data_IF_822055346978
#
_entry.id   IF_822055346978
#
_cell.length_a   1.000
_cell.length_b   1.000
_cell.length_c   1.000
_cell.angle_alpha   90.00
_cell.angle_beta   90.00
_cell.angle_gamma   90.00
#
_symmetry.space_group_name_H-M   'P 1'
#
loop_
_entity.id
_entity.type
_entity.pdbx_description
1 polymer ?
#
# COMPACT_ATOMS: atom_id res chain seq x y z
N UNK A 1 -27.23 -17.87 -37.05
CA UNK A 1 -27.79 -16.22 -36.43
C UNK A 1 -26.83 -15.11 -36.16
N UNK A 2 -26.00 -15.69 -35.07
CA UNK A 2 -25.23 -14.86 -34.42
C UNK A 2 -24.23 -13.92 -35.95
N UNK A 3 -23.78 -15.01 -36.66
CA UNK A 3 -22.74 -14.66 -37.45
C UNK A 3 -23.30 -13.32 -38.51
N UNK A 4 -24.96 -13.21 -38.21
CA UNK A 4 -25.40 -12.41 -39.83
C UNK A 4 -25.73 -11.08 -38.51
N UNK A 5 -25.59 -10.83 -36.94
CA UNK A 5 -25.64 -10.09 -36.38
C UNK A 5 -24.63 -9.22 -35.92
N UNK A 6 -23.21 -10.17 -35.92
CA UNK A 6 -22.05 -9.47 -36.15
C UNK A 6 -21.84 -8.74 -37.48
N UNK A 7 -21.70 -9.77 -38.90
CA UNK A 7 -21.90 -9.16 -39.60
C UNK A 7 -22.74 -7.12 -40.04
N UNK A 8 -23.87 -7.49 -39.58
CA UNK A 8 -24.88 -6.56 -39.68
C UNK A 8 -24.21 -4.86 -38.54
N UNK A 9 -23.83 -5.59 -37.49
CA UNK A 9 -22.86 -4.96 -36.83
C UNK A 9 -21.88 -4.04 -37.24
N UNK A 10 -20.44 -4.56 -37.72
CA UNK A 10 -19.68 -4.23 -38.43
C UNK A 10 -19.58 -3.31 -39.35
N UNK A 11 -20.81 -3.20 -40.47
CA UNK A 11 -21.52 -2.96 -41.60
C UNK A 11 -21.68 -1.36 -40.80
N UNK A 12 -22.36 -1.51 -40.29
CA UNK A 12 -22.84 0.08 -39.28
C UNK A 12 -21.89 0.69 -38.53
N UNK A 13 -20.52 -0.13 -38.05
CA UNK A 13 -19.74 1.11 -37.19
C UNK A 13 -18.67 1.31 -38.61
N UNK A 14 -18.67 0.66 -39.43
CA UNK A 14 -17.67 1.40 -40.54
C UNK A 14 -18.83 2.20 -41.23
N UNK A 15 -19.98 2.37 -41.30
CA UNK A 15 -21.02 3.25 -42.16
C UNK A 15 -21.01 4.77 -41.36
N UNK A 16 -20.78 4.63 -39.84
CA UNK A 16 -20.74 5.71 -38.89
C UNK A 16 -19.50 5.68 -38.12
N UNK A 17 -18.23 5.36 -38.64
CA UNK A 17 -17.04 6.02 -38.55
C UNK A 17 -16.68 6.79 -37.23
N UNK A 18 -16.96 7.87 -37.61
CA UNK A 18 -17.30 9.32 -36.67
C UNK A 18 -17.58 8.83 -35.31
N UNK A 19 -18.98 8.71 -35.52
CA UNK A 19 -19.85 8.60 -34.28
C UNK A 19 -19.13 7.42 -33.48
N UNK A 20 -18.78 6.23 -34.05
CA UNK A 20 -18.43 5.24 -33.39
C UNK A 20 -17.07 5.19 -32.83
N UNK A 21 -16.07 5.82 -33.41
CA UNK A 21 -14.97 6.30 -33.02
C UNK A 21 -15.04 7.24 -31.79
N UNK A 22 -15.95 8.24 -32.02
CA UNK A 22 -16.47 8.99 -30.70
C UNK A 22 -16.91 7.97 -28.98
N UNK A 23 -18.00 7.59 -29.58
CA UNK A 23 -18.83 6.76 -28.11
C UNK A 23 -17.23 5.58 -27.98
N UNK A 24 -16.64 5.07 -28.68
CA UNK A 24 -15.70 3.94 -28.41
C UNK A 24 -14.33 4.25 -27.57
N UNK A 25 -13.75 5.90 -28.22
CA UNK A 25 -12.50 6.39 -27.58
C UNK A 25 -13.08 6.64 -25.72
N UNK A 26 -14.33 7.32 -25.83
CA UNK A 26 -15.28 7.64 -24.53
C UNK A 26 -15.28 6.85 -23.84
N UNK A 27 -15.73 5.57 -24.09
CA UNK A 27 -16.39 4.33 -23.24
C UNK A 27 -15.00 3.57 -22.71
N UNK A 28 -14.26 3.56 -23.70
CA UNK A 28 -12.62 2.72 -23.71
C UNK A 28 -12.00 3.78 -22.13
N UNK A 29 -12.09 5.36 -22.61
CA UNK A 29 -11.35 5.85 -21.42
C UNK A 29 -11.52 6.18 -20.34
N UNK A 30 -13.03 6.15 -20.33
CA UNK A 30 -13.88 5.72 -19.09
C UNK A 30 -13.94 4.25 -18.37
N UNK A 31 -13.91 3.41 -19.13
CA UNK A 31 -13.62 1.87 -18.39
C UNK A 31 -12.09 1.82 -17.84
N UNK A 32 -11.12 2.51 -18.72
CA UNK A 32 -9.29 2.43 -18.64
C UNK A 32 -9.34 3.53 -17.39
N UNK A 33 -9.65 4.41 -17.27
CA UNK A 33 -9.89 5.47 -15.86
C UNK A 33 -10.26 4.58 -14.68
N UNK A 34 -11.12 3.66 -14.93
CA UNK A 34 -12.00 3.10 -13.45
C UNK A 34 -11.22 2.25 -13.50
N UNK A 35 -10.77 1.22 -13.97
CA UNK A 35 -9.66 0.23 -13.77
C UNK A 35 -8.61 0.85 -13.34
N UNK A 36 -7.88 1.44 -13.61
CA UNK A 36 -7.20 2.33 -12.97
C UNK A 36 -6.70 2.44 -11.98
N UNK A 37 -7.87 3.51 -11.47
CA UNK A 37 -8.39 3.79 -10.24
C UNK A 37 -8.46 2.47 -9.14
N UNK A 38 -9.42 1.26 -9.69
CA UNK A 38 -9.09 0.14 -8.89
C UNK A 38 -8.34 -0.68 -8.20
N UNK A 39 -7.12 -0.81 -9.36
CA UNK A 39 -5.93 -1.38 -9.49
C UNK A 39 -5.38 -0.20 -8.19
N UNK A 40 -5.00 0.89 -8.53
CA UNK A 40 -4.34 1.23 -7.66
C UNK A 40 -4.99 1.63 -6.36
N UNK A 41 -6.30 1.50 -6.21
CA UNK A 41 -7.03 1.62 -4.62
C UNK A 41 -6.59 0.02 -3.86
N UNK A 42 -6.60 -1.50 -4.81
CA UNK A 42 -6.45 -2.37 -4.58
C UNK A 42 -5.11 -2.54 -3.66
N UNK A 43 -3.84 -2.34 -4.71
CA UNK A 43 -2.70 -1.97 -4.38
C UNK A 43 -1.98 -1.16 -2.94
N UNK A 44 -3.45 -0.13 -2.88
CA UNK A 44 -2.94 0.47 -1.30
C UNK A 44 -3.54 -0.09 -0.36
N UNK A 45 -4.54 -0.65 -0.24
CA UNK A 45 -5.33 -1.28 0.51
C UNK A 45 -4.30 -3.00 1.04
N UNK A 46 -3.42 -3.22 0.30
CA UNK A 46 -2.72 -4.32 0.36
C UNK A 46 -1.24 -4.35 0.92
N UNK A 47 -0.93 -3.01 0.93
CA UNK A 47 0.66 -2.87 1.31
C UNK A 47 0.78 -3.44 2.70
N UNK A 48 -0.27 -3.13 3.57
CA UNK A 48 0.06 -3.57 5.00
C UNK A 48 -0.72 -4.74 5.62
N UNK A 49 -1.36 -5.68 4.13
CA UNK A 49 -1.66 -6.97 4.89
C UNK A 49 -0.81 -7.90 5.45
N UNK A 50 0.29 -7.85 5.42
CA UNK A 50 1.74 -9.23 5.59
C UNK A 50 1.33 -9.65 7.09
N UNK A 51 0.50 -8.91 7.77
CA UNK A 51 0.63 -9.52 9.45
C UNK A 51 -0.57 -10.19 9.97
N UNK A 52 -0.39 -11.60 10.27
CA UNK A 52 -1.50 -12.51 9.69
C UNK A 52 -2.48 -12.47 11.43
N UNK A 53 -1.46 -11.18 12.30
CA UNK A 53 -2.31 -11.08 13.72
C UNK A 53 -3.02 -9.35 13.69
N UNK A 54 -2.90 -8.46 12.97
CA UNK A 54 -3.03 -7.52 12.00
C UNK A 54 -3.90 -6.55 12.75
N UNK A 55 -5.23 -7.41 13.70
CA UNK A 55 -6.00 -6.57 14.01
C UNK A 55 -5.84 -6.41 15.16
N UNK A 56 -4.80 -7.10 16.09
CA UNK A 56 -3.96 -7.38 17.61
C UNK A 56 -3.10 -6.39 17.23
N UNK A 57 -2.47 -6.01 16.44
CA UNK A 57 -1.16 -4.62 16.38
C UNK A 57 -1.65 -3.68 17.00
N UNK A 58 -0.81 -3.12 18.24
CA UNK A 58 -1.59 -1.35 18.70
C UNK A 58 0.11 -1.17 18.78
N UNK A 59 -0.27 0.49 18.57
CA UNK A 59 1.44 0.66 18.71
C UNK A 59 0.75 1.82 19.79
N UNK A 60 2.10 1.57 20.76
CA UNK A 60 2.01 2.65 22.29
C UNK A 60 2.30 4.66 22.19
N UNK A 61 1.31 4.68 22.10
CA UNK A 61 1.68 6.31 22.34
C UNK A 61 2.05 6.80 23.59
N UNK A 62 2.85 7.54 23.77
CA UNK A 62 3.59 8.48 25.31
C UNK A 62 2.72 9.69 25.24
N UNK A 63 2.03 10.35 26.25
CA UNK A 63 1.61 11.79 26.61
C UNK A 63 2.85 11.97 27.79
N UNK A 64 3.25 13.51 27.38
CA UNK A 64 3.96 14.33 27.91
C UNK A 64 3.36 14.89 29.30
N UNK A 65 3.50 15.45 30.33
CA UNK A 65 2.64 16.53 30.85
C UNK A 65 2.17 17.90 30.45
N UNK A 66 3.06 18.33 29.06
CA UNK A 66 2.68 19.33 28.62
C UNK A 66 1.73 19.23 27.72
N UNK A 67 1.18 18.33 27.47
CA UNK A 67 0.08 17.51 26.35
C UNK A 67 0.53 17.05 25.15
N UNK A 68 1.52 16.68 25.10
CA UNK A 68 2.75 16.48 23.68
C UNK A 68 2.46 15.45 23.53
N UNK A 69 1.40 14.52 22.40
CA UNK A 69 1.19 13.13 21.77
C UNK A 69 2.57 12.93 21.07
N UNK A 70 3.28 11.72 22.07
CA UNK A 70 4.69 11.19 20.99
C UNK A 70 4.30 9.85 20.72
N UNK A 71 4.83 9.41 19.31
CA UNK A 71 4.79 8.19 19.02
C UNK A 71 6.03 7.33 19.09
N UNK A 72 6.37 7.83 20.03
CA UNK A 72 8.13 6.78 20.80
C UNK A 72 7.69 6.78 22.34
N UNK A 73 7.64 5.48 22.79
CA UNK A 73 8.27 5.42 23.82
C UNK A 73 9.38 5.43 24.57
N UNK A 74 9.74 5.27 25.76
CA UNK A 74 11.07 5.01 26.52
C UNK A 74 11.16 3.39 26.26
N UNK A 75 12.32 3.15 26.35
CA UNK A 75 12.72 1.75 26.26
C UNK A 75 12.19 0.55 26.67
N UNK A 76 12.02 1.07 27.98
CA UNK A 76 12.09 0.14 29.20
C UNK A 76 10.54 0.11 29.15
N UNK A 77 10.00 0.29 28.84
CA UNK A 77 8.59 0.00 28.36
C UNK A 77 8.07 -1.70 27.72
N UNK A 78 8.42 -2.01 26.44
CA UNK A 78 8.33 -2.98 26.35
C UNK A 78 8.38 -4.29 26.87
N UNK A 79 9.68 -4.63 28.17
CA UNK A 79 10.15 -5.41 28.71
C UNK A 79 8.39 -5.87 29.91
N UNK A 80 8.61 -4.33 30.55
CA UNK A 80 7.64 -4.08 31.54
C UNK A 80 6.19 -4.36 31.18
N UNK A 81 5.81 -4.38 30.00
CA UNK A 81 4.53 -3.94 29.62
C UNK A 81 4.18 -5.92 29.77
N UNK A 82 4.52 -6.47 29.88
CA UNK A 82 3.78 -8.22 29.56
C UNK A 82 4.02 -8.70 31.21
N UNK A 83 4.54 -7.66 31.68
CA UNK A 83 4.71 -8.42 33.23
C UNK A 83 3.63 -7.53 34.26
N UNK A 84 3.30 -6.52 33.88
CA UNK A 84 1.56 -5.59 34.06
C UNK A 84 0.57 -5.62 33.47
N UNK A 85 0.57 -5.84 32.34
CA UNK A 85 -0.19 -6.80 31.45
C UNK A 85 -0.74 -7.82 30.58
N UNK A 86 -0.98 -8.69 31.29
CA UNK A 86 -1.40 -10.25 31.16
C UNK A 86 -1.62 -10.66 29.47
N UNK A 87 -2.28 -9.97 29.32
CA UNK A 87 -3.55 -9.36 27.63
C UNK A 87 -2.34 -9.46 26.70
N UNK A 88 -1.45 -8.86 27.35
CA UNK A 88 0.02 -8.46 25.93
C UNK A 88 0.53 -9.98 25.87
N UNK A 89 1.02 -10.27 24.41
CA UNK A 89 0.93 -11.85 24.18
C UNK A 89 2.55 -11.13 23.64
N UNK A 90 2.48 -10.35 22.93
CA UNK A 90 4.00 -10.03 22.06
C UNK A 90 4.32 -8.51 22.47
N UNK A 91 5.80 -8.51 22.68
CA UNK A 91 6.40 -6.53 22.40
C UNK A 91 7.41 -6.84 21.47
N UNK A 92 6.92 -5.46 20.71
CA UNK A 92 8.26 -5.23 19.36
C UNK A 92 9.16 -3.82 20.12
N UNK A 93 9.98 -3.75 19.20
CA UNK A 93 10.53 -2.01 19.29
C UNK A 93 11.00 -1.91 17.86
N UNK A 94 10.90 -0.72 17.44
CA UNK A 94 11.18 0.09 16.49
C UNK A 94 12.09 1.26 16.44
N UNK A 95 13.25 0.86 15.43
CA UNK A 95 14.13 2.06 15.84
C UNK A 95 14.55 2.15 14.11
N UNK A 96 14.45 3.44 14.27
CA UNK A 96 15.37 3.74 12.76
C UNK A 96 16.71 4.34 13.12
N UNK A 97 17.35 3.22 12.20
CA UNK A 97 18.87 2.98 12.57
C UNK A 97 19.68 3.76 10.98
N UNK A 98 20.54 4.32 10.91
CA UNK A 98 21.57 4.43 10.10
C UNK A 98 22.44 3.17 10.00
N UNK A 99 22.28 2.40 8.56
CA UNK A 99 23.19 1.12 8.50
C UNK A 99 24.71 1.41 7.78
N UNK A 100 26.01 1.12 7.86
CA UNK A 100 26.93 1.19 7.00
C UNK A 100 26.54 -0.18 6.07
N UNK A 101 26.59 -0.15 4.93
CA UNK A 101 26.50 -1.12 4.15
C UNK A 101 27.92 -1.19 3.30
N UNK A 102 28.57 -2.23 3.21
CA UNK A 102 29.62 -2.77 2.37
C UNK A 102 29.40 -3.16 1.45
N UNK A 103 30.06 -2.95 -0.01
CA UNK A 103 30.24 -3.63 -1.03
C UNK A 103 30.78 -4.57 -1.31
N UNK A 104 30.61 -6.13 -1.39
CA UNK A 104 31.56 -7.27 -1.38
C UNK A 104 32.62 -7.08 -2.30
N UNK A 105 32.70 -6.40 -3.58
CA UNK A 105 33.74 -6.29 -4.31
C UNK A 105 34.35 -5.32 -4.35
N UNK A 106 33.92 -4.01 -3.47
CA UNK A 106 34.72 -3.22 -3.01
C UNK A 106 35.53 -2.15 -1.56
N UNK A 107 35.72 -1.24 -1.67
CA UNK A 107 36.49 -0.73 -0.40
C UNK A 107 35.76 0.33 -0.02
N UNK A 108 34.20 0.31 -0.80
CA UNK A 108 33.17 1.77 -0.74
C UNK A 108 31.95 1.23 0.29
N UNK A 109 31.93 2.56 0.91
CA UNK A 109 30.59 2.17 2.02
C UNK A 109 29.67 3.07 1.95
N UNK A 110 28.89 3.09 2.02
CA UNK A 110 28.13 4.21 1.79
C UNK A 110 26.72 3.75 2.86
N UNK A 111 26.09 4.82 4.09
CA UNK A 111 25.53 4.95 4.65
C UNK A 111 24.13 5.13 4.57
N UNK A 112 23.65 4.04 4.48
CA UNK A 112 21.77 3.87 4.64
C UNK A 112 21.11 5.09 5.93
N UNK A 113 20.81 5.63 5.44
CA UNK A 113 18.93 6.20 6.59
C UNK A 113 18.15 5.76 6.53
N UNK A 114 17.29 5.56 8.17
CA UNK A 114 16.26 5.51 7.91
C UNK A 114 15.59 4.03 7.60
N UNK A 115 16.94 3.22 8.08
CA UNK A 115 16.21 1.74 8.20
C UNK A 115 15.39 1.21 9.52
N UNK A 116 14.32 0.39 9.09
CA UNK A 116 13.34 0.47 10.34
C UNK A 116 13.02 -0.66 10.23
#
# INVERSE_FOLDING_TARGET
MVKNFLKTAWRNILRYKIYSVINFVGLTCGLSLALLIFAYTRSELSYDQFHEKASRLYRFGYLVSNGLKLASTPPPIAPVLKEYFPEVEETARLYGRNVSIRLPEGNQSFEETNVY
#
